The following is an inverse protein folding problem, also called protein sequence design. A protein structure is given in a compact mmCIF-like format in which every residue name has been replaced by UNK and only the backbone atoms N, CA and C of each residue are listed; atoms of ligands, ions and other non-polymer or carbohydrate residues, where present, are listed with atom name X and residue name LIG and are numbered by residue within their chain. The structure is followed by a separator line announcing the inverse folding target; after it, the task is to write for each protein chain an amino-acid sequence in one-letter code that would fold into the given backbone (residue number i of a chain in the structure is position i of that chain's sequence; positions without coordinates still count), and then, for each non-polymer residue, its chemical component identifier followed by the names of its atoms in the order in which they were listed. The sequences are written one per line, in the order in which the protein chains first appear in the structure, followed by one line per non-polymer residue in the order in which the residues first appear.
data_IF_987513660403
#
_entry.id   IF_987513660403
#
_cell.length_a   1.000
_cell.length_b   1.000
_cell.length_c   1.000
_cell.angle_alpha   90.00
_cell.angle_beta   90.00
_cell.angle_gamma   90.00
#
_symmetry.space_group_name_H-M   'P 1'
#
loop_
_entity.id
_entity.type
_entity.pdbx_description
1 polymer ?
#
# COMPACT_ATOMS: atom_id res chain seq x y z
N UNK A 1 -41.71 -9.32 6.81
CA UNK A 1 -42.86 -9.53 5.75
C UNK A 1 -42.54 -10.83 4.96
N UNK A 2 -41.84 -10.87 4.17
CA UNK A 2 -41.39 -12.10 3.07
C UNK A 2 -40.83 -13.21 3.46
N UNK A 3 -40.68 -13.60 4.43
CA UNK A 3 -40.11 -14.89 4.92
C UNK A 3 -41.44 -15.30 5.62
N UNK A 4 -42.44 -15.27 5.66
CA UNK A 4 -43.80 -15.64 6.16
C UNK A 4 -44.62 -16.48 5.19
N UNK A 5 -44.88 -15.69 4.20
CA UNK A 5 -45.44 -16.00 3.29
C UNK A 5 -44.77 -17.16 2.58
N UNK A 6 -43.55 -17.71 2.48
CA UNK A 6 -42.79 -18.79 1.37
C UNK A 6 -43.07 -19.89 2.42
N UNK A 7 -43.01 -19.73 3.82
CA UNK A 7 -43.49 -21.00 4.85
C UNK A 7 -44.64 -21.56 4.24
N UNK A 8 -45.69 -20.91 4.25
CA UNK A 8 -46.94 -21.35 4.62
C UNK A 8 -48.04 -21.90 3.20
N UNK A 9 -47.24 -21.94 1.76
CA UNK A 9 -47.67 -22.49 0.55
C UNK A 9 -46.38 -23.11 0.04
N UNK A 10 -46.42 -24.76 0.52
CA UNK A 10 -45.27 -25.32 -0.29
C UNK A 10 -45.61 -24.65 -1.67
N UNK A 11 -43.90 -24.34 -2.37
CA UNK A 11 -43.70 -23.70 -3.62
C UNK A 11 -43.80 -25.48 -4.04
N UNK A 12 -44.96 -26.01 -4.92
CA UNK A 12 -45.03 -27.36 -5.76
C UNK A 12 -44.52 -27.56 -7.21
N UNK A 13 -44.23 -26.52 -8.23
CA UNK A 13 -44.10 -26.62 -9.55
C UNK A 13 -43.28 -25.20 -9.81
N UNK A 14 -42.53 -25.61 -10.88
CA UNK A 14 -41.79 -24.12 -11.40
C UNK A 14 -42.30 -23.23 -11.98
N UNK A 15 -43.82 -23.21 -12.62
CA UNK A 15 -44.67 -22.39 -12.80
C UNK A 15 -45.25 -21.30 -11.78
N UNK A 16 -45.38 -21.39 -10.92
CA UNK A 16 -45.42 -20.65 -9.47
C UNK A 16 -44.31 -19.51 -9.39
N UNK A 17 -43.16 -20.49 -8.95
CA UNK A 17 -42.24 -19.41 -8.94
C UNK A 17 -41.60 -18.22 -10.04
N UNK A 18 -42.28 -19.08 -11.67
CA UNK A 18 -41.67 -18.31 -12.23
C UNK A 18 -43.07 -16.58 -12.67
N UNK A 19 -44.53 -17.10 -11.80
CA UNK A 19 -45.44 -16.05 -11.84
C UNK A 19 -45.13 -15.03 -11.30
N UNK A 20 -44.59 -15.72 -9.53
CA UNK A 20 -43.61 -14.88 -8.41
C UNK A 20 -42.63 -14.11 -9.18
N UNK A 21 -41.83 -14.15 -9.48
CA UNK A 21 -40.70 -13.73 -10.16
C UNK A 21 -41.15 -12.46 -11.09
N UNK A 22 -41.98 -13.02 -12.34
CA UNK A 22 -43.12 -11.93 -12.54
C UNK A 22 -43.36 -10.87 -12.38
N UNK A 23 -43.59 -11.10 -11.48
CA UNK A 23 -44.76 -9.68 -10.59
C UNK A 23 -43.35 -8.99 -9.84
N UNK A 24 -42.21 -9.35 -9.52
CA UNK A 24 -41.10 -8.24 -8.90
C UNK A 24 -40.71 -7.74 -10.10
N UNK A 25 -40.78 -8.04 -11.04
CA UNK A 25 -39.89 -7.01 -12.68
C UNK A 25 -39.96 -6.03 -13.05
N UNK A 26 -40.79 -4.94 -12.54
CA UNK A 26 -41.29 -3.91 -12.95
C UNK A 26 -40.03 -2.54 -12.28
N UNK A 27 -39.94 -2.31 -11.08
CA UNK A 27 -39.46 -1.19 -10.45
C UNK A 27 -38.16 -1.54 -9.68
N UNK A 28 -37.52 -2.83 -9.65
CA UNK A 28 -36.34 -3.11 -9.21
C UNK A 28 -35.00 -3.16 -10.17
N UNK A 29 -35.23 -3.51 -11.06
CA UNK A 29 -34.55 -3.80 -12.69
C UNK A 29 -34.08 -2.16 -12.98
N UNK A 30 -35.16 -1.65 -12.76
CA UNK A 30 -34.89 0.02 -13.55
C UNK A 30 -33.94 0.70 -12.71
N UNK A 31 -34.18 0.47 -11.23
CA UNK A 31 -33.24 1.38 -10.06
C UNK A 31 -31.83 0.53 -10.06
N UNK A 32 -31.80 -0.46 -10.62
CA UNK A 32 -30.51 -1.61 -10.46
C UNK A 32 -29.92 -1.40 -12.04
N UNK A 33 -30.42 -0.82 -12.98
CA UNK A 33 -29.92 -0.40 -14.19
C UNK A 33 -29.47 0.87 -14.01
N UNK A 34 -30.25 2.20 -13.36
CA UNK A 34 -29.76 3.24 -12.79
C UNK A 34 -28.53 3.14 -11.93
N UNK A 35 -28.43 2.40 -10.93
CA UNK A 35 -27.15 1.91 -9.97
C UNK A 35 -25.90 1.96 -10.99
N UNK A 36 -26.32 0.80 -11.29
CA UNK A 36 -25.22 0.20 -12.97
C UNK A 36 -24.48 1.23 -13.82
N UNK A 37 -25.82 2.21 -14.02
CA UNK A 37 -25.12 3.22 -14.77
C UNK A 37 -24.41 4.27 -13.89
N UNK A 38 -24.27 4.50 -12.72
CA UNK A 38 -23.28 5.09 -11.97
C UNK A 38 -22.10 4.57 -11.49
N UNK A 39 -22.43 3.39 -11.29
CA UNK A 39 -21.44 2.39 -10.37
C UNK A 39 -20.23 2.24 -12.03
N UNK A 40 -20.29 2.05 -13.33
CA UNK A 40 -19.27 1.39 -14.23
C UNK A 40 -19.03 2.86 -14.72
N UNK A 41 -17.99 3.06 -14.80
CA UNK A 41 -17.04 3.60 -15.79
C UNK A 41 -17.64 3.69 -17.41
N UNK A 42 -18.44 4.90 -17.84
CA UNK A 42 -18.58 4.41 -19.36
C UNK A 42 -17.29 3.63 -20.64
N UNK A 43 -17.30 3.32 -20.97
CA UNK A 43 -16.09 2.92 -21.93
C UNK A 43 -16.15 3.50 -23.12
N UNK A 44 -16.63 5.12 -22.94
CA UNK A 44 -15.79 5.62 -23.30
C UNK A 44 -15.14 6.93 -22.86
N UNK A 45 -15.54 6.88 -21.32
CA UNK A 45 -14.66 7.49 -19.98
C UNK A 45 -13.16 6.80 -20.00
N UNK A 46 -13.41 5.38 -20.61
CA UNK A 46 -12.10 4.52 -20.69
C UNK A 46 -11.23 5.04 -22.36
N UNK A 47 -12.06 5.22 -22.99
CA UNK A 47 -11.17 5.46 -24.30
C UNK A 47 -11.15 6.51 -24.05
N UNK A 48 -11.45 7.85 -23.42
CA UNK A 48 -10.73 9.05 -23.19
C UNK A 48 -9.50 9.19 -22.82
N UNK A 49 -9.53 8.48 -21.91
CA UNK A 49 -8.09 8.01 -20.60
C UNK A 49 -7.05 7.60 -21.43
N UNK A 50 -7.45 6.68 -22.54
CA UNK A 50 -6.26 6.31 -23.05
C UNK A 50 -5.66 6.74 -24.27
N UNK A 51 -6.14 8.01 -25.40
CA UNK A 51 -6.00 8.57 -26.17
C UNK A 51 -4.71 9.43 -25.83
N UNK A 52 -3.24 8.96 -25.25
CA UNK A 52 -2.26 9.83 -25.45
C UNK A 52 -1.00 8.90 -26.12
N UNK A 53 -0.83 9.02 -27.31
CA UNK A 53 0.68 9.07 -27.97
C UNK A 53 1.08 8.18 -27.71
N UNK A 54 1.82 6.89 -28.74
CA UNK A 54 2.15 6.42 -30.40
C UNK A 54 1.29 5.54 -31.55
N UNK A 55 1.20 5.77 -32.13
CA UNK A 55 0.10 4.66 -32.15
C UNK A 55 0.95 3.55 -32.98
N UNK A 56 1.40 2.65 -32.16
CA UNK A 56 1.52 1.70 -32.24
C UNK A 56 0.19 0.50 -33.14
N UNK A 57 0.75 0.13 -34.92
CA UNK A 57 -0.64 0.41 -35.24
C UNK A 57 -1.45 -1.47 -34.39
N UNK A 58 -2.52 -1.78 -34.74
CA UNK A 58 -2.99 -3.20 -33.76
C UNK A 58 -2.41 -4.59 -34.53
N UNK A 59 -1.90 -4.01 -36.00
CA UNK A 59 -1.33 -5.20 -36.48
C UNK A 59 0.12 -5.11 -36.27
N UNK A 60 1.07 -4.29 -35.66
CA UNK A 60 2.24 -4.48 -35.27
C UNK A 60 2.30 -5.02 -33.86
N UNK A 61 1.22 -4.39 -33.02
CA UNK A 61 1.19 -4.88 -31.63
C UNK A 61 0.63 -6.56 -31.79
N UNK A 62 0.20 -6.76 -33.03
CA UNK A 62 -0.60 -8.53 -32.71
C UNK A 62 0.82 -9.29 -33.30
N UNK A 63 1.59 -8.61 -34.04
CA UNK A 63 2.61 -9.46 -34.57
C UNK A 63 4.17 -9.31 -33.85
N UNK A 64 4.15 -8.04 -32.97
CA UNK A 64 5.13 -8.41 -31.70
C UNK A 64 4.51 -9.25 -30.90
N UNK A 65 3.02 -9.37 -30.63
CA UNK A 65 2.96 -10.75 -29.58
C UNK A 65 3.20 -12.03 -30.06
N UNK A 66 2.42 -11.93 -31.35
CA UNK A 66 2.84 -13.19 -31.93
C UNK A 66 4.44 -13.86 -32.13
N UNK A 67 5.09 -12.59 -32.36
CA UNK A 67 6.83 -13.05 -31.97
C UNK A 67 7.17 -13.56 -30.81
N UNK A 68 6.53 -12.92 -29.51
CA UNK A 68 6.85 -13.30 -28.20
C UNK A 68 6.28 -14.21 -27.85
N UNK A 69 5.06 -14.98 -28.13
CA UNK A 69 4.51 -16.46 -27.91
C UNK A 69 5.65 -17.13 -28.44
N UNK A 70 5.88 -16.91 -30.02
CA UNK A 70 6.64 -17.52 -30.06
C UNK A 70 7.76 -17.70 -29.21
N UNK A 71 8.88 -17.33 -29.47
CA UNK A 71 9.83 -17.23 -28.70
C UNK A 71 9.68 -17.89 -27.07
N UNK A 72 8.73 -17.50 -26.56
CA UNK A 72 8.91 -18.30 -25.29
C UNK A 72 8.46 -19.86 -25.27
N UNK A 73 7.35 -20.03 -26.35
CA UNK A 73 6.83 -21.44 -26.65
C UNK A 73 8.31 -22.48 -27.37
N UNK A 74 9.40 -21.79 -28.05
CA UNK A 74 10.55 -21.99 -28.26
C UNK A 74 11.64 -22.46 -27.24
N UNK A 75 11.82 -21.20 -26.23
CA UNK A 75 12.28 -21.36 -25.10
C UNK A 75 11.59 -22.41 -24.19
N UNK A 76 10.64 -22.53 -24.05
CA UNK A 76 10.32 -24.23 -22.94
C UNK A 76 10.36 -25.64 -23.62
N UNK A 77 10.52 -25.72 -24.76
CA UNK A 77 11.01 -26.62 -25.96
C UNK A 77 12.25 -26.81 -26.06
N UNK A 78 12.90 -25.28 -25.94
CA UNK A 78 14.23 -25.68 -25.94
C UNK A 78 14.88 -26.16 -24.64
N UNK A 79 14.41 -25.49 -23.35
CA UNK A 79 14.71 -26.08 -22.10
C UNK A 79 14.11 -27.38 -21.68
N UNK A 80 13.00 -27.83 -22.44
CA UNK A 80 12.49 -29.06 -22.04
C UNK A 80 13.49 -30.42 -23.00
N UNK A 81 13.79 -29.80 -24.75
CA UNK A 81 15.04 -30.92 -25.17
C UNK A 81 16.30 -30.42 -24.42
N UNK A 82 17.10 -29.91 -23.76
CA UNK A 82 18.26 -29.56 -23.20
C UNK A 82 17.90 -30.37 -22.25
N UNK A 83 17.14 -30.32 -21.28
CA UNK A 83 16.60 -31.47 -20.29
C UNK A 83 16.89 -33.02 -20.41
N UNK A 84 16.00 -33.52 -21.78
CA UNK A 84 16.08 -34.67 -21.95
C UNK A 84 17.25 -35.20 -22.57
N UNK A 85 18.48 -34.07 -23.31
CA UNK A 85 19.74 -34.52 -23.49
C UNK A 85 20.72 -34.51 -22.53
N UNK A 86 20.49 -33.56 -21.55
CA UNK A 86 21.36 -34.00 -20.28
C UNK A 86 21.18 -35.23 -19.59
N UNK A 87 19.78 -35.71 -19.64
CA UNK A 87 19.47 -37.26 -19.42
C UNK A 87 19.90 -37.69 -20.02
N UNK A 88 19.76 -38.09 -21.20
CA UNK A 88 20.49 -39.06 -22.44
C UNK A 88 21.60 -39.74 -22.59
N UNK A 89 22.57 -38.42 -21.77
CA UNK A 89 24.34 -38.31 -21.33
C UNK A 89 24.63 -38.47 -19.94
N UNK A 90 23.62 -38.92 -19.43
CA UNK A 90 23.66 -39.61 -17.97
C UNK A 90 23.37 -41.21 -18.64
N UNK A 91 22.20 -41.31 -19.35
CA UNK A 91 22.38 -42.55 -19.46
C UNK A 91 23.31 -43.30 -20.62
N UNK A 92 23.74 -42.21 -21.16
CA UNK A 92 25.28 -43.04 -22.03
C UNK A 92 26.29 -43.12 -21.04
N UNK A 93 26.74 -42.63 -20.05
CA UNK A 93 27.52 -43.11 -19.34
C UNK A 93 27.34 -43.91 -18.66
N UNK A 94 25.82 -44.39 -18.08
CA UNK A 94 25.64 -45.73 -17.37
C UNK A 94 25.33 -46.66 -18.64
N UNK A 95 25.44 -46.30 -19.55
CA UNK A 95 25.67 -47.74 -20.62
C UNK A 95 27.21 -47.93 -20.51
N UNK A 96 28.52 -47.46 -21.04
CA UNK A 96 29.35 -46.83 -20.73
C UNK A 96 30.44 -47.93 -20.05
N UNK A 97 29.45 -47.90 -18.58
CA UNK A 97 29.62 -48.80 -17.56
C UNK A 97 28.98 -50.17 -17.33
N UNK A 98 27.92 -50.39 -18.63
CA UNK A 98 27.58 -51.66 -18.55
C UNK A 98 26.40 -51.95 -17.76
N UNK A 99 26.06 -50.46 -17.20
CA UNK A 99 24.34 -51.13 -15.79
C UNK A 99 23.14 -50.96 -16.69
N UNK A 100 23.27 -50.01 -17.93
CA UNK A 100 22.41 -49.98 -18.99
C UNK A 100 22.09 -50.68 -20.44
N UNK A 101 21.11 -51.32 -20.52
CA UNK A 101 21.21 -52.27 -22.18
C UNK A 101 20.60 -50.83 -23.22
N UNK A 102 21.16 -51.32 -24.25
CA UNK A 102 21.25 -49.53 -25.63
C UNK A 102 19.94 -49.54 -25.76
N UNK A 103 19.15 -50.34 -26.30
CA UNK A 103 17.93 -50.60 -26.21
C UNK A 103 16.74 -49.63 -25.80
N UNK A 104 17.26 -49.55 -24.18
CA UNK A 104 16.94 -48.57 -23.46
C UNK A 104 17.48 -47.02 -24.01
N UNK A 105 18.28 -46.76 -24.28
CA UNK A 105 18.95 -45.87 -24.81
C UNK A 105 18.39 -44.80 -26.30
N UNK A 106 18.41 -46.17 -27.08
CA UNK A 106 17.56 -45.78 -28.40
C UNK A 106 16.05 -45.46 -28.13
N UNK A 107 15.17 -45.73 -27.27
CA UNK A 107 14.41 -45.32 -27.26
C UNK A 107 13.95 -44.19 -26.62
N UNK A 108 15.06 -43.57 -25.71
CA UNK A 108 14.82 -42.19 -25.55
C UNK A 108 15.49 -41.31 -26.95
N UNK A 109 16.35 -41.51 -27.13
CA UNK A 109 16.57 -40.84 -28.84
C UNK A 109 15.15 -40.81 -29.45
N UNK A 110 14.46 -42.07 -29.58
CA UNK A 110 13.20 -42.29 -30.63
C UNK A 110 12.52 -41.23 -30.19
N UNK A 111 12.22 -40.88 -28.93
CA UNK A 111 11.47 -39.98 -28.23
C UNK A 111 11.94 -38.64 -28.15
N UNK A 112 12.79 -38.29 -28.45
CA UNK A 112 13.67 -36.86 -28.65
C UNK A 112 13.52 -36.79 -29.88
N UNK A 113 13.70 -37.71 -31.26
CA UNK A 113 13.15 -37.21 -32.50
C UNK A 113 11.87 -37.18 -32.64
N UNK A 114 10.80 -37.85 -32.23
CA UNK A 114 9.41 -37.35 -32.27
C UNK A 114 8.75 -36.42 -31.47
N UNK A 115 9.46 -35.74 -30.95
CA UNK A 115 9.34 -34.61 -30.17
C UNK A 115 9.88 -33.45 -30.86
N UNK A 116 10.79 -33.44 -31.55
CA UNK A 116 11.66 -32.73 -32.87
C UNK A 116 10.78 -33.35 -34.21
N UNK A 117 10.16 -33.66 -34.82
CA UNK A 117 9.32 -33.99 -35.99
C UNK A 117 8.06 -33.90 -35.46
N UNK A 118 7.44 -33.50 -34.17
CA UNK A 118 6.25 -32.91 -33.55
C UNK A 118 6.09 -31.34 -33.29
N UNK A 119 7.26 -30.68 -33.93
CA UNK A 119 7.35 -29.60 -34.03
C UNK A 119 6.61 -28.74 -35.12
N UNK A 120 7.60 -29.27 -36.49
CA UNK A 120 7.19 -29.28 -37.34
C UNK A 120 5.12 -29.18 -38.08
N UNK A 121 4.80 -30.73 -37.25
CA UNK A 121 3.60 -30.92 -37.78
C UNK A 121 2.60 -30.55 -36.74
N UNK A 122 3.00 -29.37 -35.47
CA UNK A 122 1.77 -29.12 -34.68
C UNK A 122 1.56 -27.24 -35.10
N UNK A 123 2.23 -26.97 -36.33
CA UNK A 123 1.90 -25.44 -36.96
C UNK A 123 0.53 -25.63 -37.47
N UNK A 124 0.03 -26.97 -38.16
CA UNK A 124 -1.49 -26.74 -38.67
C UNK A 124 -2.93 -27.06 -37.73
N UNK A 125 -1.84 -27.70 -36.58
CA UNK A 125 -3.21 -28.01 -35.55
C UNK A 125 -3.56 -27.45 -34.54
N UNK A 126 -2.34 -26.07 -34.24
CA UNK A 126 -2.40 -24.87 -33.23
C UNK A 126 -3.37 -23.76 -33.82
N UNK A 127 -3.74 -23.61 -35.55
CA UNK A 127 -4.42 -22.84 -36.12
C UNK A 127 -5.92 -22.56 -35.83
N UNK A 128 -6.36 -24.19 -35.04
CA UNK A 128 -7.69 -24.34 -34.90
C UNK A 128 -7.87 -24.43 -33.92
N UNK A 129 -6.85 -24.77 -32.70
CA UNK A 129 -6.64 -24.86 -31.25
C UNK A 129 -6.59 -22.96 -31.07
N UNK A 130 -6.25 -22.27 -31.97
CA UNK A 130 -5.38 -21.06 -31.97
C UNK A 130 -6.89 -19.80 -31.84
N UNK A 131 -8.08 -20.36 -32.70
CA UNK A 131 -9.31 -19.67 -32.47
C UNK A 131 -10.17 -19.64 -31.23
N UNK A 132 -9.93 -20.90 -30.09
CA UNK A 132 -10.45 -21.51 -28.93
C UNK A 132 -9.93 -20.49 -28.06
N UNK A 133 -8.23 -20.32 -28.45
CA UNK A 133 -7.89 -19.60 -26.79
C UNK A 133 -7.28 -18.17 -27.66
N UNK A 134 -7.54 -17.27 -29.04
CA UNK A 134 -7.45 -16.23 -29.15
C UNK A 134 -7.98 -15.47 -28.57
N UNK A 135 -9.26 -16.14 -27.85
CA UNK A 135 -10.22 -15.67 -26.77
C UNK A 135 -9.80 -15.45 -25.58
N UNK A 136 -8.19 -14.98 -24.99
CA UNK A 136 -8.38 -14.08 -24.15
C UNK A 136 -9.05 -13.39 -23.67
N UNK A 137 -10.42 -12.98 -22.41
CA UNK A 137 -10.84 -12.19 -22.29
C UNK A 137 -10.36 -11.12 -22.45
N UNK A 138 -10.70 -10.32 -23.06
CA UNK A 138 -10.62 -8.91 -23.43
C UNK A 138 -9.77 -7.80 -21.83
N UNK A 139 -11.03 -8.71 -21.06
CA UNK A 139 -10.19 -8.05 -19.49
C UNK A 139 -8.89 -8.44 -19.20
N UNK A 140 -8.42 -9.90 -19.45
CA UNK A 140 -7.15 -10.00 -19.24
C UNK A 140 -6.09 -9.23 -19.91
N UNK A 141 -6.16 -9.21 -21.53
CA UNK A 141 -5.46 -7.96 -21.78
C UNK A 141 -5.34 -6.75 -21.54
N UNK A 142 -6.29 -6.01 -20.62
CA UNK A 142 -6.56 -4.93 -19.81
C UNK A 142 -5.75 -4.78 -18.70
N UNK A 143 -5.67 -5.45 -18.23
CA UNK A 143 -5.45 -6.06 -16.79
C UNK A 143 -3.66 -5.87 -16.93
N UNK A 144 -3.59 -6.67 -17.97
CA UNK A 144 -1.84 -6.96 -18.88
C UNK A 144 -1.16 -5.88 -18.44
N UNK A 145 -1.97 -4.98 -19.63
CA UNK A 145 -1.52 -3.25 -19.44
C UNK A 145 -1.75 -2.66 -18.06
N UNK A 146 -2.24 -2.60 -17.59
CA UNK A 146 -2.35 -1.81 -15.98
C UNK A 146 -1.71 -2.66 -15.28
N UNK A 147 -0.68 -3.58 -15.25
CA UNK A 147 0.25 -4.61 -14.69
C UNK A 147 1.86 -3.53 -15.33
N UNK A 148 1.57 -3.62 -16.91
CA UNK A 148 3.15 -3.53 -17.03
C UNK A 148 3.14 -1.81 -17.76
N UNK A 149 2.27 -1.20 -17.87
CA UNK A 149 2.72 -0.16 -17.61
C UNK A 149 2.02 1.11 -16.50
N UNK A 150 2.73 1.31 -15.87
CA UNK A 150 1.99 2.16 -14.55
C UNK A 150 0.84 3.42 -14.99
N UNK A 151 0.77 4.23 -16.28
CA UNK A 151 1.15 5.42 -16.66
C UNK A 151 -0.91 4.92 -16.81
N UNK A 152 -1.54 4.02 -16.98
CA UNK A 152 -3.01 4.00 -16.83
C UNK A 152 -3.35 4.21 -15.46
N UNK A 153 -3.00 3.11 -14.80
CA UNK A 153 -3.61 3.01 -13.46
C UNK A 153 -2.97 4.53 -12.52
N UNK A 154 -2.05 4.84 -12.92
CA UNK A 154 -1.56 6.72 -12.37
C UNK A 154 -2.52 7.74 -13.28
N UNK A 155 -3.04 7.68 -14.17
CA UNK A 155 -3.94 8.30 -14.74
C UNK A 155 -5.38 8.52 -14.21
N UNK A 156 -5.43 7.15 -13.77
CA UNK A 156 -6.71 7.01 -13.67
C UNK A 156 -7.19 7.54 -12.40
N UNK A 157 -5.94 7.25 -11.10
CA UNK A 157 -6.21 8.14 -9.95
C UNK A 157 -6.13 8.88 -9.31
N UNK A 158 -5.43 9.79 -10.90
CA UNK A 158 -5.92 11.54 -10.76
C UNK A 158 -7.04 11.54 -11.29
N UNK A 159 -8.06 11.39 -11.39
CA UNK A 159 -9.47 11.64 -11.64
C UNK A 159 -10.09 11.74 -10.14
N UNK A 160 -10.78 12.91 -10.16
CA UNK A 160 -11.32 13.44 -8.90
C UNK A 160 -12.10 12.73 -8.36
N UNK A 161 -13.04 11.73 -9.20
CA UNK A 161 -14.70 11.17 -8.95
C UNK A 161 -13.82 10.01 -7.76
N UNK A 162 -12.76 9.92 -7.86
CA UNK A 162 -12.01 8.21 -7.59
C UNK A 162 -11.60 8.63 -6.02
N UNK A 163 -11.96 8.17 -5.03
CA UNK A 163 -11.84 8.08 -3.65
C UNK A 163 -10.45 6.91 -3.31
N UNK A 164 -9.00 8.13 -3.12
CA UNK A 164 -7.87 7.33 -2.83
C UNK A 164 -8.05 5.41 -2.16
N UNK A 165 -8.85 5.35 -1.06
CA UNK A 165 -9.23 3.85 -0.52
C UNK A 165 -9.86 2.94 -1.51
N UNK A 166 -10.32 3.58 -2.63
CA UNK A 166 -11.37 2.81 -3.10
C UNK A 166 -10.79 2.43 -4.60
N UNK A 167 -9.74 3.53 -5.06
CA UNK A 167 -8.53 3.09 -5.66
C UNK A 167 -8.01 2.33 -4.96
N UNK A 168 -7.20 1.99 -4.07
CA UNK A 168 -6.15 1.08 -3.53
C UNK A 168 -7.13 -0.12 -3.81
N UNK A 169 -8.28 -0.45 -2.93
CA UNK A 169 -8.69 -1.60 -2.53
C UNK A 169 -9.36 -2.29 -3.55
N UNK A 170 -10.24 -1.34 -4.38
CA UNK A 170 -11.25 -2.28 -5.41
C UNK A 170 -10.66 -2.27 -6.86
N UNK A 171 -9.56 -1.99 -6.90
CA UNK A 171 -8.92 -1.59 -8.24
C UNK A 171 -7.52 -1.76 -8.24
N UNK A 172 -6.66 -1.22 -7.42
CA UNK A 172 -5.16 -1.22 -7.62
C UNK A 172 -4.59 -3.28 -7.12
N UNK A 173 -5.26 -3.34 -5.78
CA UNK A 173 -4.92 -4.63 -4.98
C UNK A 173 -5.27 -5.44 -6.08
N UNK A 174 -7.27 -5.47 -6.82
CA UNK A 174 -6.93 -6.88 -6.98
C UNK A 174 -6.51 -6.97 -8.30
N UNK A 175 -6.26 -6.21 -9.14
CA UNK A 175 -5.20 -6.02 -10.58
C UNK A 175 -3.91 -6.68 -10.10
N UNK A 176 -3.37 -6.50 -8.75
CA UNK A 176 -2.18 -6.93 -8.81
C UNK A 176 -2.05 -8.19 -7.98
N UNK A 177 -3.11 -9.02 -7.78
CA UNK A 177 -3.36 -9.98 -6.72
C UNK A 177 -2.91 -9.61 -5.12
N UNK A 178 -3.10 -8.31 -4.99
CA UNK A 178 -2.77 -8.11 -4.01
C UNK A 178 -1.46 -8.17 -3.08
N UNK A 179 -0.84 -8.49 -4.15
CA UNK A 179 0.85 -8.15 -4.05
C UNK A 179 1.28 -9.31 -3.25
N UNK A 180 0.91 -10.41 -3.47
CA UNK A 180 1.24 -11.77 -3.25
C UNK A 180 2.36 -12.28 -3.51
N UNK A 181 2.86 -12.01 -4.78
CA UNK A 181 4.29 -12.42 -4.95
C UNK A 181 5.06 -11.42 -5.63
N UNK A 182 6.48 -11.57 -5.11
CA UNK A 182 7.60 -10.37 -5.15
C UNK A 182 7.22 -10.10 -6.80
N UNK A 183 6.53 -10.03 -7.91
CA UNK A 183 6.79 -9.67 -8.88
C UNK A 183 5.59 -8.59 -8.82
N UNK A 184 4.38 -9.05 -8.45
CA UNK A 184 3.04 -8.21 -8.40
C UNK A 184 3.32 -6.93 -7.55
N UNK A 185 3.93 -7.54 -6.12
CA UNK A 185 4.44 -6.18 -5.06
C UNK A 185 5.39 -4.97 -6.22
N UNK A 186 6.59 -5.86 -6.79
CA UNK A 186 6.93 -4.61 -7.38
C UNK A 186 6.11 -3.80 -8.51
N UNK A 187 4.97 -4.40 -9.35
CA UNK A 187 4.74 -3.53 -10.34
C UNK A 187 3.51 -2.76 -9.92
N UNK A 188 2.87 -3.34 -7.92
CA UNK A 188 2.16 -2.18 -8.02
C UNK A 188 2.89 -1.14 -7.36
N UNK A 189 4.21 -1.31 -6.53
CA UNK A 189 5.30 -0.15 -6.17
C UNK A 189 5.29 0.48 -7.41
N UNK A 190 5.20 0.13 -8.60
CA UNK A 190 5.75 0.76 -9.69
C UNK A 190 4.25 1.89 -10.54
N UNK A 191 3.09 1.46 -9.89
CA UNK A 191 2.16 2.43 -9.89
C UNK A 191 2.56 2.95 -9.04
N UNK A 192 2.45 3.22 -7.71
CA UNK A 192 2.69 4.17 -6.69
C UNK A 192 3.66 4.96 -6.65
N UNK A 193 4.99 4.75 -7.08
CA UNK A 193 5.79 5.51 -7.70
C UNK A 193 5.58 5.95 -9.23
N UNK A 194 4.74 6.02 -9.77
CA UNK A 194 4.08 6.94 -11.24
C UNK A 194 2.98 8.14 -10.49
N UNK A 195 2.13 7.68 -9.66
CA UNK A 195 1.30 8.24 -9.11
C UNK A 195 2.11 9.47 -8.13
N UNK A 196 3.23 9.13 -7.84
CA UNK A 196 4.04 9.98 -6.65
C UNK A 196 5.29 11.29 -7.77
N UNK A 197 5.56 10.66 -8.50
CA UNK A 197 5.83 11.47 -10.15
C UNK A 197 4.92 12.67 -10.54
N UNK A 198 3.63 12.26 -10.46
CA UNK A 198 2.68 12.95 -11.22
C UNK A 198 2.52 14.12 -10.24
N UNK A 199 2.36 13.46 -9.03
CA UNK A 199 1.53 14.21 -7.83
C UNK A 199 2.54 15.58 -7.86
N UNK A 200 4.31 15.29 -7.30
CA UNK A 200 5.09 15.91 -6.94
C UNK A 200 5.31 16.66 -8.17
N UNK A 201 5.24 16.48 -9.93
CA UNK A 201 5.12 17.26 -10.85
C UNK A 201 4.09 18.07 -10.52
N UNK A 202 2.82 18.18 -9.94
CA UNK A 202 1.93 18.68 -10.48
C UNK A 202 2.06 20.18 -9.33
N UNK A 203 3.07 19.81 -8.28
CA UNK A 203 2.88 21.12 -7.17
C UNK A 203 3.72 22.15 -8.02
N UNK A 204 3.22 23.41 -7.21
CA UNK A 204 3.92 24.83 -8.06
C UNK A 204 4.91 24.95 -6.87
N UNK A 205 4.99 24.41 -5.94
CA UNK A 205 5.57 25.07 -4.32
C UNK A 205 6.02 23.96 -3.99
N UNK A 206 7.52 23.40 -3.08
CA UNK A 206 7.54 22.27 -2.71
C UNK A 206 6.71 22.45 -0.99
N UNK A 207 6.35 23.32 -0.41
CA UNK A 207 5.35 23.56 0.44
C UNK A 207 4.34 23.28 0.23
N UNK A 208 3.36 23.01 -0.87
CA UNK A 208 2.01 21.84 -1.26
C UNK A 208 2.24 20.69 -0.79
N UNK A 209 3.69 20.03 -1.07
CA UNK A 209 3.93 18.56 -0.86
C UNK A 209 3.28 17.92 0.32
N UNK A 210 2.94 18.17 1.07
CA UNK A 210 2.23 17.75 2.35
C UNK A 210 1.35 18.57 2.90
N UNK A 211 1.00 19.67 2.18
CA UNK A 211 -0.15 20.62 3.22
C UNK A 211 -1.43 19.86 2.98
N UNK A 212 -2.49 20.47 3.82
CA UNK A 212 -3.64 20.32 4.23
C UNK A 212 -4.65 19.81 2.91
N UNK A 213 -4.33 20.35 1.74
CA UNK A 213 -4.78 20.25 0.61
C UNK A 213 -5.60 18.69 0.36
N UNK A 214 -6.30 18.81 -0.17
CA UNK A 214 -7.31 17.55 -0.94
C UNK A 214 -6.23 16.30 -1.75
N UNK A 215 -5.17 16.97 -2.82
CA UNK A 215 -4.29 16.16 -3.50
C UNK A 215 -3.39 15.45 -2.25
N UNK A 216 -3.08 16.25 -1.56
CA UNK A 216 -1.91 15.76 -0.63
C UNK A 216 -2.48 14.91 0.06
N UNK A 217 -3.83 15.23 0.50
CA UNK A 217 -4.31 13.64 1.78
C UNK A 217 -5.24 12.45 0.54
N UNK A 218 -5.04 12.71 -0.41
CA UNK A 218 -5.49 12.04 -1.44
C UNK A 218 -4.15 10.81 -1.51
N UNK A 219 -3.52 11.76 -1.88
CA UNK A 219 -1.96 10.77 -2.10
C UNK A 219 -1.49 10.34 -0.57
N UNK A 220 -1.33 10.98 0.40
CA UNK A 220 -0.92 9.66 1.55
C UNK A 220 -2.24 9.13 2.06
N UNK A 221 -3.21 8.86 2.22
CA UNK A 221 -4.52 8.14 1.91
C UNK A 221 -4.23 6.78 0.99
N UNK A 222 -3.85 7.03 -0.10
CA UNK A 222 -3.58 5.86 -1.37
C UNK A 222 -2.81 5.14 -0.81
N UNK A 223 -1.22 6.36 -0.55
CA UNK A 223 0.18 5.09 -0.40
C UNK A 223 -0.34 4.13 1.28
N UNK A 224 -1.09 5.21 1.95
CA UNK A 224 -1.06 4.61 3.66
C UNK A 224 -2.36 3.10 3.23
N UNK A 225 -2.95 3.49 2.79
CA UNK A 225 -3.69 2.19 2.47
C UNK A 225 -2.90 1.15 1.73
N UNK A 226 -2.49 1.44 0.39
CA UNK A 226 -1.39 0.03 0.03
C UNK A 226 -0.28 -0.44 0.57
N UNK A 227 0.43 0.93 1.53
CA UNK A 227 1.41 -0.13 1.77
C UNK A 227 1.17 -0.74 3.27
N UNK A 228 0.06 -0.87 3.97
CA UNK A 228 -0.70 -1.89 5.13
C UNK A 228 -1.04 -3.06 4.45
N UNK A 229 -1.99 -2.84 3.39
CA UNK A 229 -2.11 -3.90 2.13
C UNK A 229 -1.37 -5.24 2.05
N UNK A 230 0.32 -4.60 1.79
CA UNK A 230 1.29 -5.87 1.28
C UNK A 230 1.79 -6.66 2.50
N UNK A 231 1.78 -7.96 2.11
CA UNK A 231 2.25 -8.94 3.18
C UNK A 231 3.86 -8.71 3.60
N UNK A 232 4.53 -8.13 2.36
CA UNK A 232 6.09 -7.53 3.06
C UNK A 232 6.39 -6.54 4.29
N UNK A 233 5.24 -5.68 4.42
CA UNK A 233 5.26 -4.78 5.24
C UNK A 233 4.25 -5.27 6.36
N UNK A 234 4.26 -6.38 7.30
CA UNK A 234 3.46 -6.39 7.86
C UNK A 234 5.07 -6.92 9.14
N UNK A 235 4.79 -5.85 9.91
CA UNK A 235 5.54 -5.78 11.01
C UNK A 235 5.77 -6.30 12.51
N UNK A 236 6.74 -6.56 13.17
CA UNK A 236 6.59 -7.59 14.13
C UNK A 236 6.55 -5.86 15.31
N UNK A 237 6.19 -6.07 16.84
CA UNK A 237 6.35 -5.52 17.51
C UNK A 237 7.26 -4.60 17.61
N UNK A 238 7.19 -3.31 18.11
CA UNK A 238 8.11 -2.32 18.10
C UNK A 238 8.97 -2.35 19.49
N UNK A 239 7.70 -2.53 20.37
CA UNK A 239 8.36 -2.45 21.40
C UNK A 239 8.35 -3.70 22.82
N UNK A 240 9.36 -4.29 23.12
CA UNK A 240 9.43 -5.10 24.02
C UNK A 240 8.54 -5.12 25.19
N UNK A 241 8.29 -6.25 25.74
CA UNK A 241 7.61 -6.37 26.84
C UNK A 241 8.08 -5.62 27.73
N UNK A 242 9.34 -5.44 28.01
CA UNK A 242 10.62 -4.52 29.09
C UNK A 242 10.31 -3.46 29.08
N UNK A 243 10.30 -2.58 27.27
CA UNK A 243 10.16 -1.12 27.60
C UNK A 243 8.68 -0.76 27.55
N UNK A 244 8.03 -1.73 27.42
CA UNK A 244 6.37 -0.83 27.85
C UNK A 244 6.31 -1.19 29.60
N UNK A 245 6.75 -2.33 30.14
CA UNK A 245 7.10 -2.21 31.64
C UNK A 245 8.26 -1.01 31.90
N UNK A 246 9.29 -0.53 31.32
CA UNK A 246 9.77 0.23 32.10
C UNK A 246 8.59 1.77 31.69
N UNK A 247 8.22 1.86 30.78
CA UNK A 247 7.25 3.05 30.70
C UNK A 247 5.95 2.94 31.83
N UNK A 248 5.37 2.22 31.73
CA UNK A 248 4.25 1.68 33.38
C UNK A 248 4.85 1.93 34.16
N UNK A 249 6.54 1.68 34.83
CA UNK A 249 6.49 2.34 35.37
C UNK A 249 7.35 3.69 35.99
N UNK A 250 7.80 4.06 35.28
CA UNK A 250 7.79 5.79 34.99
C UNK A 250 6.53 6.48 34.70
N UNK A 251 5.65 6.12 34.50
CA UNK A 251 4.31 6.80 34.08
C UNK A 251 3.32 7.04 35.45
N UNK A 252 3.49 5.94 36.08
CA UNK A 252 2.86 5.84 37.42
C UNK A 252 3.77 5.91 38.54
N UNK A 253 4.86 7.08 38.17
CA UNK A 253 5.77 7.33 39.25
C UNK A 253 5.27 8.96 39.28
N UNK A 254 4.62 9.56 37.69
CA UNK A 254 4.35 10.63 37.81
C UNK A 254 3.11 10.97 38.01
N UNK A 255 2.32 11.26 39.14
CA UNK A 255 0.98 11.24 39.82
C UNK A 255 0.18 12.32 38.76
N UNK A 256 0.64 13.21 38.55
CA UNK A 256 -0.08 14.60 37.86
C UNK A 256 0.49 14.66 36.67
N UNK A 257 0.76 13.84 35.34
CA UNK A 257 0.64 14.19 34.01
C UNK A 257 -0.25 15.02 33.39
N UNK A 258 -0.43 16.43 33.03
CA UNK A 258 -1.56 17.07 32.85
C UNK A 258 -0.42 18.37 31.68
N UNK A 259 -0.72 18.46 30.72
CA UNK A 259 -0.63 19.28 29.17
C UNK A 259 -0.89 20.46 29.09
N UNK A 260 -2.67 20.48 29.63
CA UNK A 260 -3.24 21.92 29.68
C UNK A 260 -3.27 22.77 31.07
N UNK A 261 -2.82 23.83 31.09
CA UNK A 261 -2.87 24.71 32.10
C UNK A 261 -4.00 25.18 33.02
N UNK A 262 -4.88 25.43 31.80
CA UNK A 262 -5.89 25.57 32.38
C UNK A 262 -7.20 24.46 32.97
N UNK A 263 -7.29 23.49 32.29
CA UNK A 263 -7.84 21.54 33.09
C UNK A 263 -7.22 22.04 34.27
N UNK A 264 -5.80 22.33 34.38
CA UNK A 264 -4.87 22.14 35.90
C UNK A 264 -5.00 22.72 36.65
N UNK A 265 -4.98 24.21 36.21
CA UNK A 265 -5.61 25.16 37.38
C UNK A 265 -7.06 24.96 38.04
N UNK A 266 -7.62 24.60 37.23
CA UNK A 266 -9.70 24.37 37.27
C UNK A 266 -9.57 23.10 38.17
N UNK A 267 -9.23 22.21 38.14
CA UNK A 267 -8.66 20.95 39.16
C UNK A 267 -8.02 21.58 40.40
N UNK A 268 -7.04 21.67 40.37
CA UNK A 268 -6.10 22.18 41.62
C UNK A 268 -6.93 23.49 42.90
N UNK A 269 -7.93 24.55 42.14
CA UNK A 269 -8.49 25.42 42.63
C UNK A 269 -10.16 25.37 42.70
N UNK A 270 -10.51 24.32 41.74
CA UNK A 270 -12.20 24.61 41.65
C UNK A 270 -12.90 25.67 41.21
N UNK A 271 -11.83 26.19 40.03
CA UNK A 271 -12.69 27.20 39.99
C UNK A 271 -11.74 27.52 38.13
N UNK A 272 -12.61 28.58 37.02
CA UNK A 272 -12.18 28.57 36.37
C UNK A 272 -10.45 29.67 36.27
N UNK A 273 -10.05 29.53 35.25
CA UNK A 273 -8.78 30.30 35.21
C UNK A 273 -9.30 31.05 34.40
N UNK A 274 -9.00 32.88 34.14
CA UNK A 274 -9.51 33.76 33.50
C UNK A 274 -9.10 33.70 32.18
N UNK A 275 -7.48 33.31 32.19
CA UNK A 275 -6.73 32.94 30.67
C UNK A 275 -5.66 32.43 31.30
N UNK A 276 -5.14 31.94 29.86
CA UNK A 276 -3.79 30.99 30.03
C UNK A 276 -2.74 31.33 30.73
N UNK A 277 -2.48 32.59 30.69
CA UNK A 277 -1.19 33.58 31.53
C UNK A 277 -2.03 33.42 32.92
N UNK A 278 -2.71 33.48 33.21
CA UNK A 278 -3.42 32.99 34.88
C UNK A 278 -2.72 31.67 35.36
N UNK A 279 -3.28 30.73 34.74
CA UNK A 279 -2.71 29.25 34.87
C UNK A 279 -1.42 29.00 34.30
N UNK A 280 -0.50 29.59 33.87
CA UNK A 280 0.69 29.35 33.70
C UNK A 280 1.83 30.06 34.46
N UNK A 281 1.21 31.21 34.58
CA UNK A 281 1.99 31.85 35.84
C UNK A 281 1.48 31.09 37.50
N UNK A 282 1.05 30.79 37.80
CA UNK A 282 0.41 29.67 39.04
C UNK A 282 2.05 28.86 39.58
N UNK A 283 2.30 28.86 40.22
CA UNK A 283 3.81 28.02 41.18
C UNK A 283 3.65 26.71 40.95
N UNK A 284 2.26 26.09 41.29
CA UNK A 284 1.93 24.74 41.14
C UNK A 284 1.48 23.94 40.14
N UNK A 285 0.36 24.86 39.26
CA UNK A 285 0.70 24.41 37.54
C UNK A 285 2.23 24.62 36.66
N UNK A 286 3.22 25.51 37.14
CA UNK A 286 4.03 25.83 36.33
C UNK A 286 4.86 24.32 36.56
N UNK A 287 4.94 23.91 37.52
CA UNK A 287 5.96 22.76 38.43
C UNK A 287 5.19 21.50 37.73
N UNK A 288 4.25 21.42 38.15
CA UNK A 288 3.92 20.30 36.84
C UNK A 288 3.58 19.92 35.73
N UNK A 289 3.61 21.04 34.89
CA UNK A 289 3.82 21.47 33.65
C UNK A 289 5.42 20.99 32.77
N UNK A 290 6.06 21.48 33.92
CA UNK A 290 7.64 21.18 33.76
C UNK A 290 7.66 19.70 33.91
N UNK A 291 7.61 19.30 34.76
CA UNK A 291 7.46 17.80 34.99
C UNK A 291 6.78 17.09 34.19
N UNK A 292 5.79 17.26 33.63
CA UNK A 292 5.20 17.10 32.76
C UNK A 292 5.81 16.96 30.88
N UNK A 293 6.39 17.91 30.50
CA UNK A 293 7.13 18.19 29.61
C UNK A 293 8.56 17.58 29.85
N UNK A 294 9.56 17.70 31.02
CA UNK A 294 10.32 16.41 30.91
C UNK A 294 10.12 15.10 30.73
N UNK A 295 9.06 14.54 31.05
CA UNK A 295 8.57 13.13 31.07
C UNK A 295 7.98 12.80 29.45
N UNK A 296 7.35 13.57 28.49
CA UNK A 296 7.24 13.47 27.92
C UNK A 296 8.47 14.12 26.52
N UNK A 297 9.18 14.76 26.46
CA UNK A 297 10.09 15.11 25.83
C UNK A 297 11.65 13.41 26.07
N UNK A 298 11.60 13.34 26.91
CA UNK A 298 12.52 11.57 27.60
C UNK A 298 12.18 10.63 27.04
N UNK A 299 10.46 10.24 27.02
CA UNK A 299 9.71 9.22 26.56
C UNK A 299 9.97 9.15 25.19
N UNK A 300 9.61 10.53 24.09
CA UNK A 300 9.26 10.74 22.98
C UNK A 300 10.61 10.69 22.56
N UNK A 301 11.40 10.95 22.87
CA UNK A 301 13.18 10.54 22.38
C UNK A 301 13.29 9.14 22.43
N UNK A 302 12.80 8.89 23.74
CA UNK A 302 13.51 6.83 24.07
C UNK A 302 12.55 6.35 22.74
N UNK A 303 11.64 6.48 22.55
CA UNK A 303 10.41 5.83 21.34
C UNK A 303 10.85 5.93 20.34
N UNK A 304 11.14 7.32 19.56
CA UNK A 304 11.82 7.37 18.31
C UNK A 304 13.43 6.96 18.23
N UNK A 305 14.37 6.84 19.22
CA UNK A 305 15.30 5.93 19.31
C UNK A 305 15.28 4.41 19.09
N UNK A 306 14.39 3.96 19.96
CA UNK A 306 14.06 2.42 19.74
C UNK A 306 13.55 2.05 18.58
N UNK A 307 12.71 2.89 18.20
CA UNK A 307 11.65 2.49 16.54
C UNK A 307 12.89 2.95 15.18
N UNK A 308 13.88 3.96 15.81
CA UNK A 308 14.98 3.68 14.53
C UNK A 308 16.19 2.32 14.62
N UNK A 309 16.31 1.86 15.66
CA UNK A 309 17.21 0.67 16.30
C UNK A 309 16.51 -0.34 15.64
N UNK A 310 14.85 -0.47 15.98
CA UNK A 310 14.45 -1.53 15.65
C UNK A 310 12.91 -1.76 14.53
N UNK A 311 13.13 -1.00 13.88
CA UNK A 311 12.46 -0.80 12.29
C UNK A 311 13.63 -1.33 10.87
N UNK A 312 13.09 -2.14 10.75
CA UNK A 312 13.86 -2.44 9.47
C UNK A 312 13.00 -1.94 8.28
N UNK A 313 12.71 -1.54 8.00
CA UNK A 313 11.98 -0.56 6.85
C UNK A 313 12.15 -1.30 5.57
N UNK A 314 10.94 -1.62 5.04
CA UNK A 314 10.75 -2.09 3.67
C UNK A 314 11.43 -2.42 2.76
N UNK A 315 12.03 -3.25 1.65
CA UNK A 315 12.69 -2.78 0.20
C UNK A 315 11.70 -1.62 -0.63
N UNK A 316 10.60 -1.97 -0.77
CA UNK A 316 9.48 -1.16 -1.57
C UNK A 316 9.18 0.22 -0.39
N UNK A 317 9.37 0.27 0.51
CA UNK A 317 8.97 1.38 1.12
C UNK A 317 10.88 2.42 0.66
N UNK A 318 11.58 1.70 0.94
CA UNK A 318 13.05 2.58 0.65
C UNK A 318 13.23 3.15 -0.63
N UNK A 319 12.53 2.21 -1.92
CA UNK A 319 12.77 2.50 -3.11
C UNK A 319 11.83 3.73 -2.93
N UNK A 320 10.54 3.43 -2.65
CA UNK A 320 9.51 5.06 -2.91
C UNK A 320 10.07 6.37 -2.18
N UNK A 321 10.76 6.17 -0.97
CA UNK A 321 11.68 7.03 -0.77
C UNK A 321 12.09 8.00 -1.06
N UNK A 322 13.49 6.83 -1.90
CA UNK A 322 14.75 7.14 -2.48
C UNK A 322 13.89 7.81 -3.81
N UNK A 323 12.44 7.49 -4.13
CA UNK A 323 11.84 7.99 -5.73
C UNK A 323 11.52 9.85 -5.22
N UNK A 324 11.36 9.85 -3.73
CA UNK A 324 10.21 10.78 -3.35
C UNK A 324 11.24 11.94 -3.49
N UNK A 325 12.93 11.55 -2.39
CA UNK A 325 13.43 12.46 -2.46
C UNK A 325 14.44 13.08 -3.62
N UNK A 326 14.54 11.87 -4.47
CA UNK A 326 15.51 12.18 -6.31
C UNK A 326 14.00 13.09 -7.02
N UNK A 327 12.96 12.90 -7.09
CA UNK A 327 11.78 13.79 -7.93
C UNK A 327 11.61 15.20 -7.03
N UNK A 328 11.48 15.24 -5.89
CA UNK A 328 11.59 16.96 -5.42
C UNK A 328 12.49 17.52 -5.48
N UNK A 329 13.57 16.86 -5.61
CA UNK A 329 15.26 17.81 -6.09
C UNK A 329 15.19 18.27 -7.15
N UNK A 330 14.78 17.15 -8.32
CA UNK A 330 14.64 17.38 -9.57
C UNK A 330 13.70 18.25 -9.78
N UNK A 331 13.00 18.24 -9.67
CA UNK A 331 11.37 19.54 -10.04
C UNK A 331 11.97 20.37 -9.35
N UNK A 332 11.63 20.66 -7.92
CA UNK A 332 12.34 22.39 -7.39
C UNK A 332 13.86 22.18 -7.20
N UNK A 333 14.38 23.01 -7.76
CA UNK A 333 15.50 22.95 -8.31
C UNK A 333 16.54 23.97 -6.95
N UNK A 334 15.66 24.82 -6.57
CA UNK A 334 16.26 25.67 -5.03
C UNK A 334 15.94 24.95 -3.87
N UNK A 335 15.42 23.98 -3.97
CA UNK A 335 15.00 23.14 -2.57
C UNK A 335 16.34 22.49 -2.15
N UNK A 336 16.79 23.01 -1.06
CA UNK A 336 17.99 22.61 -0.11
C UNK A 336 17.80 20.79 0.11
N UNK A 337 18.94 20.06 -0.22
CA UNK A 337 19.02 18.56 0.43
C UNK A 337 18.34 18.56 1.95
N UNK A 338 18.62 19.44 3.11
CA UNK A 338 17.91 19.24 4.21
C UNK A 338 16.00 19.28 4.19
N UNK A 339 15.80 20.10 3.58
CA UNK A 339 14.48 20.46 3.66
C UNK A 339 13.80 19.13 2.91
N UNK A 340 14.38 18.97 1.58
CA UNK A 340 13.84 17.63 0.87
C UNK A 340 13.67 16.73 1.80
N UNK A 341 14.96 15.95 2.20
CA UNK A 341 15.14 15.13 3.79
C UNK A 341 13.65 15.04 4.72
N UNK A 342 13.72 16.86 5.19
CA UNK A 342 12.36 16.95 5.95
C UNK A 342 10.92 16.07 5.38
N UNK A 343 10.94 17.02 4.54
CA UNK A 343 9.52 16.13 3.31
C UNK A 343 9.34 14.78 3.24
N UNK A 344 10.35 14.11 2.72
CA UNK A 344 10.94 13.01 2.73
C UNK A 344 10.66 12.05 3.98
N UNK A 345 10.69 13.12 5.36
CA UNK A 345 10.97 12.14 6.51
C UNK A 345 9.10 12.24 7.28
N UNK A 346 8.72 13.42 6.68
CA UNK A 346 7.37 13.69 7.12
C UNK A 346 6.31 12.79 6.05
N UNK A 347 6.32 12.53 5.12
CA UNK A 347 6.20 11.60 4.25
C UNK A 347 6.23 10.31 4.83
N UNK A 348 7.46 9.35 4.90
CA UNK A 348 7.01 8.46 5.54
C UNK A 348 6.93 8.80 6.68
N UNK A 349 6.81 9.46 7.29
CA UNK A 349 5.92 9.13 8.99
C UNK A 349 4.24 9.32 8.68
N UNK A 350 3.71 9.67 7.85
CA UNK A 350 2.07 9.84 7.47
C UNK A 350 1.96 8.76 7.03
N UNK A 351 3.00 8.68 5.93
CA UNK A 351 2.61 7.08 5.18
C UNK A 351 2.90 5.62 5.75
N UNK A 352 3.84 5.70 6.30
CA UNK A 352 4.16 3.98 6.64
C UNK A 352 4.37 4.14 8.38
N UNK A 353 5.06 4.75 8.90
CA UNK A 353 5.76 4.75 10.16
C UNK A 353 4.54 5.05 11.90
N UNK A 354 3.39 6.39 10.93
CA UNK A 354 3.00 6.42 12.39
C UNK A 354 1.26 5.15 12.17
N UNK A 355 1.31 4.30 11.42
CA UNK A 355 0.60 3.20 11.69
C UNK A 355 1.63 2.45 12.00
N UNK A 356 2.92 2.06 12.17
CA UNK A 356 3.81 1.31 12.49
C UNK A 356 3.56 1.38 13.76
N UNK A 357 3.62 2.96 14.35
CA UNK A 357 3.39 3.17 16.27
C UNK A 357 2.23 2.90 16.37
N UNK A 358 0.96 3.15 15.66
CA UNK A 358 -0.48 3.06 15.78
C UNK A 358 -0.85 1.80 15.71
N UNK A 359 -0.14 0.70 14.82
CA UNK A 359 -0.84 -0.32 14.43
C UNK A 359 -2.52 -1.03 14.44
N UNK A 360 -2.62 -1.11 12.89
CA UNK A 360 -3.64 -2.08 12.15
C UNK A 360 -4.15 -2.74 12.69
N UNK A 361 -4.57 -2.82 13.90
CA UNK A 361 -6.05 -3.55 14.84
C UNK A 361 -5.54 -3.52 15.94
N UNK A 362 -7.20 -2.88 16.71
CA UNK A 362 -7.54 -2.92 17.89
C UNK A 362 -6.90 -3.55 19.18
N UNK A 363 -6.16 -4.30 19.02
CA UNK A 363 -5.79 -5.59 19.82
C UNK A 363 -4.14 -5.08 20.08
N UNK A 364 -3.54 -4.34 19.80
CA UNK A 364 -1.99 -3.78 19.81
C UNK A 364 -1.43 -2.80 20.68
N UNK A 365 -2.32 -1.82 21.48
CA UNK A 365 -1.57 -1.21 22.15
C UNK A 365 -2.13 -2.37 23.16
N UNK A 366 -0.87 -2.67 23.99
CA UNK A 366 -0.68 -3.70 24.97
C UNK A 366 -2.32 -3.82 25.62
N UNK A 367 -3.43 -4.60 25.57
CA UNK A 367 -4.06 -4.52 26.28
C UNK A 367 -4.49 -4.23 28.04
N UNK A 368 -3.22 -4.67 28.45
CA UNK A 368 -3.08 -4.24 29.59
C UNK A 368 -2.60 -2.78 29.90
N UNK A 369 -2.53 -1.84 28.84
CA UNK A 369 -2.01 -0.24 29.23
C UNK A 369 -3.52 0.24 29.31
N UNK A 370 -3.59 0.90 30.34
CA UNK A 370 -4.45 1.61 30.91
C UNK A 370 -5.15 3.00 30.06
N UNK A 371 -6.36 3.15 29.85
CA UNK A 371 -7.31 4.54 29.54
C UNK A 371 -5.96 5.96 29.17
N UNK A 372 -5.57 6.19 30.24
CA UNK A 372 -4.11 7.27 30.43
C UNK A 372 -3.09 6.83 30.03
N UNK A 373 -2.57 6.09 29.81
CA UNK A 373 -1.40 5.23 29.05
C UNK A 373 -1.48 5.32 27.51
N UNK A 374 -2.77 4.74 26.64
CA UNK A 374 -2.50 5.33 25.94
C UNK A 374 -2.73 6.42 25.28
N UNK A 375 -3.36 7.31 26.12
CA UNK A 375 -3.70 9.08 25.66
C UNK A 375 -1.92 9.49 26.07
N UNK A 376 -1.15 8.77 26.64
CA UNK A 376 -0.04 9.46 26.98
C UNK A 376 1.07 9.05 25.43
N UNK A 377 0.64 7.52 25.17
CA UNK A 377 1.39 7.08 23.97
C UNK A 377 1.13 7.70 22.46
N UNK A 378 -0.33 8.57 22.34
CA UNK A 378 -0.74 8.99 21.62
C UNK A 378 0.07 10.48 21.71
N UNK A 379 0.14 11.28 22.89
CA UNK A 379 0.41 12.26 22.08
C UNK A 379 2.36 12.03 22.11
N UNK A 380 2.59 11.27 22.20
CA UNK A 380 4.56 10.77 21.86
C UNK A 380 4.00 10.68 20.64
N UNK A 381 2.85 9.96 20.00
CA UNK A 381 3.42 9.89 18.47
C UNK A 381 3.09 11.37 18.06
N UNK A 382 1.95 11.84 18.19
CA UNK A 382 1.98 13.54 17.74
C UNK A 382 3.00 14.26 17.94
N UNK A 383 4.10 14.39 18.88
CA UNK A 383 5.02 14.68 19.46
C UNK A 383 6.57 13.93 18.60
N UNK A 384 5.84 13.08 18.02
CA UNK A 384 7.11 12.39 16.74
C UNK A 384 6.84 12.90 15.58
N UNK A 385 5.25 13.35 15.33
CA UNK A 385 5.12 13.86 13.90
C UNK A 385 5.52 14.67 13.66
N UNK A 386 5.18 15.99 14.91
CA UNK A 386 5.77 17.26 14.99
C UNK A 386 7.55 17.36 14.16
N UNK A 387 8.10 16.41 15.08
CA UNK A 387 9.63 16.44 15.25
C UNK A 387 10.03 15.47 13.63
N UNK A 388 8.97 14.84 12.76
CA UNK A 388 9.37 14.28 11.37
C UNK A 388 8.97 15.53 10.51
N UNK A 389 8.25 16.53 10.46
CA UNK A 389 7.51 17.78 9.89
C UNK A 389 8.71 18.36 10.30
N UNK A 390 9.35 18.39 11.46
CA UNK A 390 10.65 19.70 11.82
C UNK A 390 9.48 20.84 11.88
N UNK A 391 8.44 20.99 12.27
CA UNK A 391 8.07 22.13 12.88
C UNK A 391 7.74 22.14 14.66
N UNK A 392 8.04 23.21 15.11
CA UNK A 392 8.00 23.49 16.22
C UNK A 392 7.07 24.39 16.52
N UNK A 393 6.78 23.91 18.43
CA UNK A 393 5.53 25.10 18.50
C UNK A 393 5.59 26.54 18.34
N UNK A 394 4.56 27.05 17.88
CA UNK A 394 4.34 28.87 17.73
C UNK A 394 4.33 29.72 18.82
N UNK A 395 4.40 30.75 18.83
CA UNK A 395 4.68 31.81 19.94
C UNK A 395 2.90 31.53 20.46
N UNK A 396 1.84 31.17 19.88
CA UNK A 396 0.74 30.75 20.28
C UNK A 396 0.74 29.95 21.33
N UNK A 397 1.62 29.57 21.23
CA UNK A 397 1.93 27.91 22.29
C UNK A 397 2.92 28.35 23.03
N UNK A 398 3.57 29.51 23.45
CA UNK A 398 4.68 29.70 24.38
C UNK A 398 5.14 29.07 25.55
N UNK A 399 3.68 28.45 26.00
CA UNK A 399 4.29 27.26 27.14
C UNK A 399 4.82 26.25 26.70
N UNK A 400 4.22 26.10 25.45
CA UNK A 400 5.30 24.56 24.69
C UNK A 400 6.46 24.67 24.31
N UNK A 401 7.29 26.19 24.09
CA UNK A 401 8.18 26.17 22.96
C UNK A 401 9.49 25.56 24.19
N UNK A 402 9.59 25.33 25.06
CA UNK A 402 10.36 24.52 25.24
C UNK A 402 10.86 22.89 24.95
N UNK A 403 10.05 22.35 24.74
CA UNK A 403 9.77 21.29 24.02
C UNK A 403 10.51 21.12 22.20
N UNK A 404 10.70 22.82 21.64
CA UNK A 404 11.08 22.63 20.41
C UNK A 404 12.58 22.23 20.21
N UNK A 405 13.23 22.47 21.43
CA UNK A 405 14.68 21.95 21.28
C UNK A 405 14.55 20.22 21.41
N UNK A 406 13.47 19.72 22.14
CA UNK A 406 13.67 17.85 21.77
C UNK A 406 12.99 17.97 20.19
N UNK A 407 11.54 18.61 19.42
CA UNK A 407 11.41 18.73 18.35
C UNK A 407 12.70 18.24 17.54
N UNK A 408 13.47 19.26 17.23
CA UNK A 408 14.91 19.34 16.71
C UNK A 408 15.61 17.77 16.70
N UNK A 409 15.58 17.57 17.86
CA UNK A 409 16.31 16.04 18.07
C UNK A 409 15.85 15.17 17.79
N UNK A 410 14.68 15.13 17.48
CA UNK A 410 13.48 14.38 16.65
C UNK A 410 13.70 13.70 15.17
N UNK A 411 14.00 15.18 14.72
CA UNK A 411 14.06 15.52 13.31
C UNK A 411 15.24 14.78 12.82
N UNK A 412 16.87 15.59 13.49
CA UNK A 412 17.76 14.79 13.35
C UNK A 412 17.95 12.90 13.12
N UNK A 413 16.93 12.37 14.13
CA UNK A 413 16.50 10.90 14.22
C UNK A 413 16.41 10.63 13.02
N UNK A 414 15.23 11.48 12.11
CA UNK A 414 14.20 10.94 11.05
C UNK A 414 15.23 11.42 9.58
N UNK A 415 15.78 12.15 9.83
CA UNK A 415 16.46 12.82 8.41
C UNK A 415 17.86 12.30 8.17
#
# INVERSE_FOLDING_TARGET
MYMKEIRKNGIKNKEELKNVILKINGSEKDLVKEKLKKAVLDINDIREVINITEEITYEEEILIEKRRSKVANLIEVNEKLKTDLEDLEKSLNLYKIGEMPIDEILKQIEVIKIEEEGLENRHENEQIAKEHRISLNPLEIIFYYFQTDPTYLSNFFSWDKIQAKDFVNTIALPIFDFGKDEREEILLVRVFAKILTKYIGSLKNFEQFLDESWDANKVVIAFKAMLQSLPSNRIATLFSKSDLAEFKKAEAAEQHLNFSPIQMYEKLYNRHAKSLEEATKDSEVSKILSNSKKFLSKWTILFTKKAAESLEIPRNVRYLLKICANKLRRHFKNLEKKDADRFVAKFFYSTFFEDYLQTHNKKVIDPSLTKRQKEIIHLIIEMMELGADGKGFSDDFGYMQSLNSTLIQINDIFT
#
